data_IF_676226721009
#
_entry.id   IF_676226721009
#
_cell.length_a   1.000
_cell.length_b   1.000
_cell.length_c   1.000
_cell.angle_alpha   90.00
_cell.angle_beta   90.00
_cell.angle_gamma   90.00
#
_symmetry.space_group_name_H-M   'P 1'
#
loop_
_entity.id
_entity.type
_entity.pdbx_description
1 polymer ?
#
# COMPACT_ATOMS: atom_id res chain seq x y z
N UNK A 1 11.18 -78.08 43.26
CA UNK A 1 11.74 -78.69 42.09
C UNK A 1 12.52 -78.01 41.55
N UNK A 2 13.33 -78.25 40.76
CA UNK A 2 14.13 -77.56 39.06
C UNK A 2 13.57 -76.01 39.34
N UNK A 3 15.23 -75.83 38.54
CA UNK A 3 15.34 -74.00 38.40
C UNK A 3 14.59 -73.71 37.00
N UNK A 4 15.61 -72.59 36.52
CA UNK A 4 15.71 -71.77 35.03
C UNK A 4 13.96 -70.48 34.73
N UNK A 5 14.50 -69.24 34.02
CA UNK A 5 15.52 -69.22 33.68
C UNK A 5 15.37 -67.77 32.65
N UNK A 6 16.37 -66.27 33.22
CA UNK A 6 15.55 -65.51 32.47
C UNK A 6 16.01 -65.38 31.12
N UNK A 7 14.83 -65.09 30.07
CA UNK A 7 15.15 -64.43 28.99
C UNK A 7 14.02 -63.46 28.77
N UNK A 8 14.98 -62.19 28.66
CA UNK A 8 14.12 -60.81 28.29
C UNK A 8 14.59 -60.69 26.81
N UNK A 9 13.96 -60.46 25.92
CA UNK A 9 14.21 -59.65 24.37
C UNK A 9 13.14 -59.31 23.90
N UNK A 10 13.88 -57.70 23.65
CA UNK A 10 12.86 -56.79 23.71
C UNK A 10 12.49 -56.14 22.37
N UNK A 11 11.01 -55.60 21.87
CA UNK A 11 11.07 -54.75 21.60
C UNK A 11 10.87 -54.72 19.45
N UNK A 12 9.71 -54.71 19.25
CA UNK A 12 9.26 -55.12 17.47
C UNK A 12 7.51 -54.47 18.17
N UNK A 13 7.08 -54.04 17.69
CA UNK A 13 6.96 -52.93 16.97
C UNK A 13 5.66 -52.18 16.34
N UNK A 14 5.63 -51.07 15.68
CA UNK A 14 4.26 -50.59 14.33
C UNK A 14 2.88 -50.19 15.29
N UNK A 15 2.92 -49.07 14.80
CA UNK A 15 1.61 -47.94 13.50
C UNK A 15 0.01 -48.05 14.17
N UNK A 16 -0.69 -47.13 14.45
CA UNK A 16 -1.92 -46.83 14.30
C UNK A 16 -3.33 -47.47 15.14
N UNK A 17 -4.69 -46.94 14.93
CA UNK A 17 -5.11 -46.28 14.37
C UNK A 17 -5.59 -45.39 15.57
N UNK A 18 -6.43 -44.38 15.33
CA UNK A 18 -7.93 -43.72 16.04
C UNK A 18 -8.21 -42.44 16.38
N UNK A 19 -8.62 -41.55 16.00
CA UNK A 19 -9.61 -40.19 16.61
C UNK A 19 -9.84 -39.21 15.03
N UNK A 20 -11.00 -39.54 14.56
CA UNK A 20 -11.68 -38.43 13.62
C UNK A 20 -12.43 -37.79 14.72
N UNK A 21 -12.56 -36.44 14.09
CA UNK A 21 -13.89 -35.48 14.63
C UNK A 21 -13.94 -34.89 13.44
N UNK A 22 -15.00 -34.73 12.36
CA UNK A 22 -15.52 -34.20 11.41
C UNK A 22 -16.13 -32.78 12.00
N UNK A 23 -15.78 -31.83 11.46
CA UNK A 23 -16.39 -30.47 11.65
C UNK A 23 -17.36 -29.99 10.00
N UNK A 24 -18.63 -30.13 10.15
CA UNK A 24 -19.32 -29.58 8.82
C UNK A 24 -19.30 -28.39 8.62
N UNK A 25 -19.69 -27.64 7.40
CA UNK A 25 -19.92 -26.80 6.48
C UNK A 25 -20.54 -26.04 7.41
N UNK A 26 -20.47 -24.70 7.68
CA UNK A 26 -21.64 -24.14 7.99
C UNK A 26 -21.05 -22.40 7.25
N UNK A 27 -21.86 -21.89 6.07
CA UNK A 27 -21.28 -20.36 5.39
C UNK A 27 -22.09 -19.57 6.44
N UNK A 28 -20.84 -18.48 6.64
CA UNK A 28 -21.46 -17.22 6.76
C UNK A 28 -20.13 -16.11 6.86
N UNK A 29 -21.09 -15.02 6.10
CA UNK A 29 -19.95 -13.97 6.37
C UNK A 29 -18.90 -13.31 7.13
N UNK A 30 -17.44 -13.31 7.16
CA UNK A 30 -16.84 -12.87 7.46
C UNK A 30 -15.59 -11.96 7.30
N UNK A 31 -16.06 -10.43 7.19
CA UNK A 31 -15.29 -9.70 6.77
C UNK A 31 -14.14 -9.80 7.90
N UNK A 32 -12.79 -9.06 6.54
CA UNK A 32 -11.47 -9.32 7.42
C UNK A 32 -11.54 -8.86 8.69
N UNK A 33 -11.20 -9.20 9.87
CA UNK A 33 -11.23 -8.23 11.35
C UNK A 33 -9.68 -8.81 11.21
N UNK A 34 -9.23 -7.15 11.49
CA UNK A 34 -7.63 -6.92 11.82
C UNK A 34 -6.67 -7.39 11.28
N UNK A 35 -6.02 -7.57 10.24
CA UNK A 35 -4.96 -8.69 10.36
C UNK A 35 -4.34 -7.44 10.99
N UNK A 36 -3.45 -8.43 12.57
CA UNK A 36 -2.47 -7.68 13.49
C UNK A 36 -1.46 -7.39 12.49
N UNK A 37 -0.36 -6.49 12.72
CA UNK A 37 0.42 -5.91 11.85
C UNK A 37 1.70 -6.59 12.48
N UNK A 38 2.06 -7.73 11.47
CA UNK A 38 3.04 -8.28 11.94
C UNK A 38 4.12 -7.68 11.10
N UNK A 39 5.37 -7.64 11.45
CA UNK A 39 6.54 -6.55 11.15
C UNK A 39 7.16 -6.92 9.75
N UNK A 40 6.61 -6.79 9.16
CA UNK A 40 7.63 -7.19 7.84
C UNK A 40 8.97 -6.64 8.04
N UNK A 41 10.44 -7.39 7.59
CA UNK A 41 11.12 -6.55 8.18
C UNK A 41 11.50 -5.82 6.89
N UNK A 42 11.07 -4.07 6.87
CA UNK A 42 11.93 -3.51 5.88
C UNK A 42 13.29 -3.99 5.53
N UNK A 43 13.97 -4.22 4.60
CA UNK A 43 14.97 -4.24 4.20
C UNK A 43 16.10 -3.13 4.57
N UNK A 44 16.57 -3.33 6.03
CA UNK A 44 17.34 -2.51 6.60
C UNK A 44 19.40 -2.63 5.98
N UNK A 45 19.09 -2.30 5.00
CA UNK A 45 20.88 -1.83 4.23
C UNK A 45 21.38 -1.15 5.59
N UNK A 46 22.45 -1.43 5.87
CA UNK A 46 23.73 -1.20 6.96
C UNK A 46 23.61 0.52 7.26
N UNK A 47 22.87 0.62 8.27
CA UNK A 47 22.84 2.21 8.55
C UNK A 47 23.67 3.05 8.92
N UNK A 48 25.52 2.83 8.22
CA UNK A 48 26.29 3.41 9.29
C UNK A 48 26.95 4.12 7.73
N UNK A 49 26.67 4.42 6.61
CA UNK A 49 27.13 5.36 5.73
C UNK A 49 26.43 5.17 4.25
N UNK A 50 25.24 5.63 4.83
CA UNK A 50 23.94 5.73 3.76
C UNK A 50 24.01 7.25 2.76
N UNK A 51 24.15 7.37 1.32
CA UNK A 51 23.60 8.52 0.93
C UNK A 51 22.58 9.06 1.46
N UNK A 52 22.26 10.29 1.19
CA UNK A 52 21.22 11.19 0.79
C UNK A 52 20.29 10.53 0.30
N UNK A 53 20.58 10.36 -1.31
CA UNK A 53 19.63 9.32 -1.57
C UNK A 53 19.02 8.09 -0.86
N UNK A 54 20.05 7.16 -0.53
CA UNK A 54 19.14 6.22 0.30
C UNK A 54 18.36 6.20 1.80
N UNK A 55 18.52 7.14 2.28
CA UNK A 55 17.91 7.94 3.20
C UNK A 55 16.25 8.43 2.76
N UNK A 56 16.05 9.29 1.53
CA UNK A 56 15.22 9.66 0.79
C UNK A 56 14.31 8.36 0.21
N UNK A 57 14.90 7.36 -0.02
CA UNK A 57 14.36 5.95 -0.99
C UNK A 57 13.88 5.22 0.26
N UNK A 58 14.51 5.10 1.44
CA UNK A 58 14.21 4.52 2.62
C UNK A 58 12.83 5.60 3.63
N UNK A 59 12.87 6.95 3.18
CA UNK A 59 11.44 7.46 4.07
C UNK A 59 10.23 7.33 2.67
N UNK A 60 10.80 7.02 1.80
CA UNK A 60 9.53 6.74 0.56
C UNK A 60 9.24 5.18 0.88
N UNK A 61 9.78 4.04 0.93
CA UNK A 61 9.27 3.09 1.46
C UNK A 61 8.55 2.43 2.92
N UNK A 62 9.09 3.68 3.95
CA UNK A 62 8.39 3.54 5.25
C UNK A 62 7.07 4.12 5.42
N UNK A 63 7.04 5.16 4.12
CA UNK A 63 5.87 6.42 3.70
C UNK A 63 4.69 4.81 3.15
N UNK A 64 5.33 4.58 1.86
CA UNK A 64 3.95 3.33 1.77
C UNK A 64 3.92 2.46 2.58
N UNK A 65 4.49 1.52 3.92
CA UNK A 65 3.85 0.94 4.38
C UNK A 65 3.28 1.62 5.22
N UNK A 66 3.36 2.71 5.62
CA UNK A 66 2.89 3.24 6.53
C UNK A 66 1.43 3.93 6.30
N UNK A 67 1.19 4.40 5.46
CA UNK A 67 0.24 5.32 4.86
C UNK A 67 -0.50 4.41 3.59
N UNK A 68 -0.37 3.76 3.05
CA UNK A 68 -1.16 3.10 1.63
C UNK A 68 -1.10 1.21 2.65
N UNK A 69 -0.29 1.09 3.28
CA UNK A 69 -0.05 -0.67 3.69
C UNK A 69 0.90 -1.39 2.82
N UNK A 70 1.55 -0.46 2.39
CA UNK A 70 2.07 -1.62 0.74
C UNK A 70 3.81 -1.52 1.35
N UNK A 71 3.97 -3.16 0.91
CA UNK A 71 5.75 -2.95 1.00
C UNK A 71 5.80 -3.02 -0.40
N UNK A 72 7.15 -2.21 -0.56
CA UNK A 72 7.66 -2.31 -1.92
C UNK A 72 8.74 -3.54 -1.65
N UNK A 73 8.37 -4.31 -3.07
CA UNK A 73 9.71 -5.08 -3.26
C UNK A 73 10.81 -4.54 -4.18
N UNK A 74 11.44 -4.01 -3.38
CA UNK A 74 13.15 -3.63 -4.08
C UNK A 74 14.42 -4.44 -4.42
N UNK A 75 13.80 -5.53 -4.18
CA UNK A 75 14.85 -6.72 -5.21
C UNK A 75 14.30 -7.46 -6.11
N UNK A 76 13.02 -7.48 -6.75
CA UNK A 76 12.23 -7.52 -7.57
C UNK A 76 11.41 -6.93 -8.50
N UNK A 77 11.29 -5.43 -8.20
CA UNK A 77 11.30 -4.32 -9.24
C UNK A 77 12.53 -3.60 -9.36
N UNK A 78 12.42 -2.91 -10.57
CA UNK A 78 13.67 -2.22 -11.40
C UNK A 78 13.12 -0.82 -10.40
N UNK A 79 14.43 0.19 -10.26
CA UNK A 79 14.35 1.70 -10.21
C UNK A 79 14.40 1.82 -11.48
N UNK A 80 13.35 3.10 -11.47
CA UNK A 80 12.91 3.91 -12.81
C UNK A 80 13.43 5.00 -12.78
N UNK A 81 13.42 6.08 -12.41
CA UNK A 81 13.39 7.41 -12.55
C UNK A 81 13.93 8.04 -10.66
N UNK A 82 15.42 8.01 -10.57
CA UNK A 82 15.17 8.64 -9.05
C UNK A 82 16.16 9.76 -8.86
N UNK A 83 15.43 10.88 -8.75
CA UNK A 83 16.55 12.04 -8.88
C UNK A 83 16.07 13.41 -7.93
N UNK A 84 16.52 14.43 -8.03
CA UNK A 84 15.77 15.87 -7.65
C UNK A 84 15.46 16.42 -8.42
N UNK A 85 14.19 17.12 -8.09
CA UNK A 85 14.11 18.84 -9.00
C UNK A 85 14.15 19.72 -7.98
N UNK A 86 13.86 21.06 -8.84
CA UNK A 86 13.51 22.30 -8.29
C UNK A 86 12.38 22.37 -8.59
N UNK A 87 11.19 23.01 -8.34
CA UNK A 87 10.06 23.64 -8.53
C UNK A 87 9.32 24.67 -7.59
N UNK A 88 9.20 25.63 -8.07
CA UNK A 88 8.47 26.89 -6.78
C UNK A 88 9.45 27.27 -5.91
N UNK A 89 10.93 27.31 -6.24
CA UNK A 89 11.84 27.56 -5.37
C UNK A 89 12.29 26.78 -4.08
N UNK A 90 11.66 25.20 -4.01
CA UNK A 90 11.51 24.21 -3.41
C UNK A 90 12.26 23.36 -4.14
N UNK A 91 13.15 22.16 -3.04
CA UNK A 91 13.70 20.94 -3.92
C UNK A 91 13.21 19.75 -3.76
N UNK A 92 12.93 18.89 -4.48
CA UNK A 92 12.13 17.66 -4.35
C UNK A 92 13.03 16.65 -4.51
N UNK A 93 12.86 15.50 -4.25
CA UNK A 93 13.34 13.98 -4.78
C UNK A 93 11.93 13.07 -5.39
N UNK A 94 12.46 12.69 -6.40
CA UNK A 94 11.18 11.43 -7.08
C UNK A 94 12.27 10.33 -6.35
N UNK A 95 11.48 9.15 -6.23
CA UNK A 95 11.65 7.90 -5.95
C UNK A 95 10.54 6.87 -6.65
N UNK A 96 11.13 6.12 -7.30
CA UNK A 96 10.31 5.22 -8.13
C UNK A 96 10.60 3.59 -8.78
N UNK A 97 9.65 2.49 -8.96
CA UNK A 97 9.93 1.42 -8.49
C UNK A 97 9.17 0.74 -9.43
N UNK A 98 9.22 -0.06 -10.29
CA UNK A 98 8.05 -0.78 -11.56
C UNK A 98 8.76 -2.13 -11.64
N UNK A 99 7.67 -3.10 -12.02
CA UNK A 99 8.35 -4.53 -12.49
C UNK A 99 8.61 -4.71 -13.77
N UNK A 100 8.31 -3.48 -14.56
CA UNK A 100 8.77 -3.24 -16.02
C UNK A 100 9.85 -2.42 -16.28
N UNK A 101 11.34 -2.52 -16.44
CA UNK A 101 11.89 -1.32 -16.38
C UNK A 101 11.43 -0.57 -17.87
N UNK A 102 10.90 -1.69 -18.92
CA UNK A 102 11.04 -0.46 -20.51
C UNK A 102 9.24 -0.57 -20.76
N UNK A 103 8.93 -0.92 -19.68
CA UNK A 103 7.34 -1.34 -19.66
C UNK A 103 6.31 0.38 -19.77
N UNK A 104 5.72 1.01 -20.43
CA UNK A 104 4.57 1.69 -20.31
C UNK A 104 4.33 1.66 -18.73
N UNK A 105 4.12 2.77 -17.63
CA UNK A 105 3.48 2.59 -16.65
C UNK A 105 1.62 2.36 -16.48
N UNK A 106 1.21 1.98 -17.75
CA UNK A 106 -0.01 2.04 -17.86
C UNK A 106 -0.25 0.89 -18.64
N UNK A 107 0.63 -0.42 -18.94
CA UNK A 107 1.08 -1.61 -19.34
C UNK A 107 -0.25 -2.61 -18.48
N UNK A 108 -0.94 -3.36 -19.03
CA UNK A 108 -2.23 -4.28 -17.99
C UNK A 108 -1.65 -4.83 -16.86
N UNK A 109 -0.60 -5.18 -16.57
CA UNK A 109 -0.15 -5.79 -15.63
C UNK A 109 1.41 -5.10 -15.07
N UNK A 110 1.18 -3.78 -15.00
CA UNK A 110 2.28 -2.83 -14.85
C UNK A 110 1.95 -2.91 -13.02
N UNK A 111 2.72 -3.14 -12.36
CA UNK A 111 2.92 -2.88 -10.81
C UNK A 111 4.00 -1.40 -10.69
N UNK A 112 3.59 -0.34 -10.58
CA UNK A 112 4.33 0.95 -9.94
C UNK A 112 4.71 1.43 -8.88
N UNK A 113 5.41 1.65 -8.26
CA UNK A 113 5.29 2.56 -7.07
C UNK A 113 6.01 4.06 -6.93
N UNK A 114 5.36 5.17 -6.69
CA UNK A 114 5.86 6.37 -7.21
C UNK A 114 5.82 7.36 -6.21
N UNK A 115 7.11 8.00 -5.47
CA UNK A 115 6.75 8.86 -4.13
C UNK A 115 7.47 10.40 -4.54
N UNK A 116 7.26 11.80 -4.36
CA UNK A 116 8.05 12.29 -4.45
C UNK A 116 7.84 13.18 -2.66
N UNK A 117 9.27 13.83 -2.78
CA UNK A 117 9.77 14.20 -0.92
C UNK A 117 9.87 15.38 -1.18
N UNK A 118 9.48 16.45 -0.44
CA UNK A 118 9.93 17.66 -0.07
C UNK A 118 11.23 17.43 0.71
N UNK A 119 12.52 17.87 0.26
CA UNK A 119 14.04 17.24 0.89
C UNK A 119 14.04 18.32 1.87
N UNK A 120 13.72 19.19 1.58
CA UNK A 120 14.12 20.77 3.02
C UNK A 120 13.54 20.37 4.49
N UNK A 121 11.54 20.45 3.74
CA UNK A 121 10.46 19.70 5.09
C UNK A 121 10.76 17.99 5.51
N UNK A 122 11.55 17.18 4.79
CA UNK A 122 11.72 16.05 4.52
C UNK A 122 10.06 15.09 4.58
N UNK A 123 9.04 16.04 4.13
CA UNK A 123 8.13 15.28 3.77
C UNK A 123 7.53 14.84 2.40
N UNK A 124 6.73 13.80 2.70
CA UNK A 124 5.69 13.22 1.48
C UNK A 124 5.08 13.84 0.73
N UNK A 125 4.86 14.45 -0.37
CA UNK A 125 4.16 15.44 -0.89
C UNK A 125 3.04 14.51 -2.16
N UNK A 126 3.84 13.62 -2.38
CA UNK A 126 2.92 12.17 -3.34
C UNK A 126 3.42 11.10 -2.56
N UNK A 127 2.52 10.18 -2.89
CA UNK A 127 2.51 8.67 -2.98
C UNK A 127 1.56 8.15 -4.14
N UNK A 128 2.16 7.41 -4.69
CA UNK A 128 1.10 6.37 -5.68
C UNK A 128 1.72 4.97 -5.86
N UNK A 129 0.48 4.22 -6.01
CA UNK A 129 0.55 2.70 -5.84
C UNK A 129 -0.57 2.53 -7.26
N UNK A 130 0.20 1.65 -8.06
CA UNK A 130 -0.56 1.36 -9.05
C UNK A 130 -0.17 0.20 -9.25
N UNK A 131 -1.72 -1.07 -9.29
CA UNK A 131 -1.39 -2.57 -9.22
C UNK A 131 -1.60 -3.16 -10.69
N UNK A 132 -1.60 -2.51 -11.42
CA UNK A 132 -2.10 -3.35 -12.69
C UNK A 132 -3.58 -3.14 -12.84
N UNK A 133 -3.89 -3.76 -14.20
CA UNK A 133 -5.54 -3.53 -14.67
C UNK A 133 -6.58 -4.77 -13.38
N UNK A 134 -7.95 -4.29 -12.95
CA UNK A 134 -8.91 -4.79 -12.44
C UNK A 134 -8.73 -6.30 -13.50
N UNK A 135 -8.69 -7.32 -12.49
CA UNK A 135 -8.29 -8.80 -12.82
C UNK A 135 -9.95 -9.52 -13.24
N UNK A 136 -11.31 -8.59 -13.47
CA UNK A 136 -12.31 -9.30 -13.09
C UNK A 136 -13.51 -7.83 -13.37
N UNK A 137 -14.42 -8.17 -12.96
CA UNK A 137 -15.26 -6.80 -13.30
C UNK A 137 -16.20 -6.03 -12.35
N UNK A 138 -15.44 -6.77 -10.74
CA UNK A 138 -16.15 -6.95 -9.68
C UNK A 138 -15.87 -5.02 -9.32
N UNK A 139 -14.88 -4.63 -9.84
CA UNK A 139 -14.61 -3.45 -9.31
C UNK A 139 -15.50 -2.18 -9.48
N UNK A 140 -16.48 -2.66 -10.58
CA UNK A 140 -17.95 -1.70 -11.09
C UNK A 140 -18.43 -1.42 -9.91
N UNK A 141 -18.97 -2.59 -9.09
CA UNK A 141 -19.74 -2.79 -7.86
C UNK A 141 -19.34 -1.61 -6.98
N UNK A 142 -17.84 -1.13 -6.45
CA UNK A 142 -17.25 -0.42 -5.62
C UNK A 142 -18.20 1.00 -5.34
N UNK A 143 -19.13 1.17 -4.47
CA UNK A 143 -19.30 2.36 -4.22
C UNK A 143 -18.99 3.60 -3.54
N UNK A 144 -19.29 4.76 -4.58
CA UNK A 144 -18.88 6.34 -4.16
C UNK A 144 -18.97 6.42 -3.13
N UNK A 145 -20.05 6.38 -2.25
CA UNK A 145 -19.94 6.45 -0.72
C UNK A 145 -19.19 6.15 0.17
N UNK A 146 -18.94 4.18 -0.53
CA UNK A 146 -17.35 3.92 0.97
C UNK A 146 -15.94 4.10 -0.07
N UNK A 147 -16.00 4.55 -1.06
CA UNK A 147 -14.94 5.46 -1.48
C UNK A 147 -14.30 6.26 -0.99
N UNK A 148 -15.45 7.59 -1.08
CA UNK A 148 -15.59 8.52 0.04
C UNK A 148 -14.93 8.37 1.55
N UNK A 149 -15.66 7.85 1.87
CA UNK A 149 -15.01 7.43 3.50
C UNK A 149 -13.81 6.79 3.31
N UNK A 150 -13.48 5.86 2.46
CA UNK A 150 -12.45 5.82 2.82
C UNK A 150 -10.94 7.03 2.47
N UNK A 151 -11.18 7.53 1.62
CA UNK A 151 -10.37 9.12 1.39
C UNK A 151 -10.66 10.22 2.24
N UNK A 152 -11.83 10.54 3.09
CA UNK A 152 -11.67 11.20 3.95
C UNK A 152 -10.85 10.56 5.53
N UNK A 153 -10.92 9.51 5.29
CA UNK A 153 -10.80 8.29 6.57
C UNK A 153 -8.71 8.54 6.54
N UNK A 154 -8.71 8.32 5.50
CA UNK A 154 -7.70 8.02 5.22
C UNK A 154 -6.47 9.86 5.64
N UNK A 155 -6.93 10.32 4.86
CA UNK A 155 -6.54 11.71 5.46
C UNK A 155 -6.44 12.08 6.77
N UNK A 156 -7.56 11.78 7.14
CA UNK A 156 -7.44 12.02 8.83
C UNK A 156 -6.55 11.27 9.51
N UNK A 157 -6.60 9.68 9.40
CA UNK A 157 -5.91 8.85 9.80
C UNK A 157 -4.13 8.82 10.08
N UNK A 158 -4.15 9.06 8.50
CA UNK A 158 -2.59 8.76 8.70
C UNK A 158 -1.76 10.49 8.39
N UNK A 159 -2.95 11.42 8.94
CA UNK A 159 -2.00 13.40 9.03
C UNK A 159 -1.65 13.81 8.22
N UNK A 160 -2.31 13.50 6.83
CA UNK A 160 -2.10 13.89 5.73
C UNK A 160 -2.06 15.27 5.42
N UNK A 161 -2.31 16.32 6.31
CA UNK A 161 -2.90 17.45 6.38
C UNK A 161 -2.05 18.12 7.47
N UNK A 162 -1.45 17.23 8.31
CA UNK A 162 -0.47 17.82 9.60
C UNK A 162 -1.14 18.46 10.28
N UNK A 163 -2.60 18.16 10.82
CA UNK A 163 -3.90 18.62 11.76
C UNK A 163 -4.32 19.76 11.18
N UNK A 164 -4.01 20.21 10.06
CA UNK A 164 -4.75 21.67 9.30
C UNK A 164 -6.49 20.73 9.33
N UNK A 165 -7.17 22.34 9.31
CA UNK A 165 -8.36 22.02 9.05
C UNK A 165 -8.93 22.06 7.65
N UNK A 166 -9.43 20.96 6.78
CA UNK A 166 -9.86 20.63 5.71
C UNK A 166 -11.62 20.12 5.37
N UNK A 167 -11.73 20.68 4.32
CA UNK A 167 -13.24 19.73 3.65
C UNK A 167 -13.13 19.33 2.37
N UNK A 168 -14.11 18.23 2.44
CA UNK A 168 -14.32 17.38 1.15
C UNK A 168 -14.74 18.43 -0.19
N UNK A 169 -14.52 18.50 -0.97
CA UNK A 169 -14.96 19.33 -2.55
C UNK A 169 -16.01 18.06 -3.29
N UNK A 170 -17.15 17.96 -2.66
CA UNK A 170 -18.44 16.99 -3.44
C UNK A 170 -18.35 17.10 -4.54
N UNK A 171 -18.60 18.38 -4.91
CA UNK A 171 -19.09 18.81 -6.49
C UNK A 171 -17.50 18.70 -7.09
N UNK A 172 -16.63 18.63 -6.62
CA UNK A 172 -15.46 18.85 -8.00
C UNK A 172 -15.10 17.35 -8.12
N UNK A 173 -15.30 16.23 -6.79
CA UNK A 173 -14.94 15.26 -6.86
C UNK A 173 -16.07 14.70 -7.55
N UNK A 174 -17.18 14.84 -7.49
CA UNK A 174 -18.33 14.18 -8.26
C UNK A 174 -18.39 14.14 -9.45
N UNK A 175 -17.97 15.74 -9.92
CA UNK A 175 -17.54 15.99 -11.40
C UNK A 175 -16.42 15.49 -11.91
N UNK A 176 -15.43 14.72 -11.71
CA UNK A 176 -14.19 13.92 -11.67
C UNK A 176 -14.50 12.50 -12.05
N UNK A 177 -15.83 12.30 -11.13
CA UNK A 177 -16.09 10.57 -11.88
C UNK A 177 -17.34 10.35 -12.46
N UNK A 178 -17.30 11.43 -13.02
CA UNK A 178 -18.29 10.89 -14.31
C UNK A 178 -18.10 10.19 -15.34
N UNK A 179 -16.82 9.59 -15.26
CA UNK A 179 -16.50 8.79 -16.54
C UNK A 179 -16.11 7.48 -15.88
N UNK A 180 -17.71 6.47 -16.89
CA UNK A 180 -17.56 5.21 -16.67
C UNK A 180 -16.51 4.87 -17.33
N UNK A 181 -16.11 3.30 -16.47
CA UNK A 181 -14.83 2.55 -16.78
C UNK A 181 -13.32 2.86 -16.10
N UNK A 182 -13.76 4.04 -15.64
CA UNK A 182 -12.61 4.73 -14.93
C UNK A 182 -11.82 3.73 -13.54
N UNK A 183 -10.69 3.24 -13.12
CA UNK A 183 -10.52 2.35 -12.28
C UNK A 183 -10.02 2.72 -10.76
N UNK A 184 -10.39 4.13 -10.42
CA UNK A 184 -10.08 5.13 -9.14
C UNK A 184 -11.20 5.63 -9.27
N UNK A 185 -11.74 5.98 -7.95
CA UNK A 185 -12.45 7.59 -7.50
C UNK A 185 -11.53 8.64 -7.27
N UNK A 186 -11.46 9.86 -7.49
CA UNK A 186 -10.81 10.73 -7.41
C UNK A 186 -11.69 11.91 -6.79
N UNK A 187 -10.77 11.97 -5.20
CA UNK A 187 -11.62 12.46 -4.20
C UNK A 187 -11.05 14.08 -3.82
N UNK A 188 -10.91 15.10 -4.15
CA UNK A 188 -10.56 16.81 -3.87
C UNK A 188 -11.16 16.88 -2.03
N UNK A 189 -9.41 17.29 -1.84
CA UNK A 189 -9.63 18.00 -0.24
C UNK A 189 -9.38 19.02 0.04
N UNK A 190 -9.57 19.77 0.06
CA UNK A 190 -9.22 21.54 0.13
C UNK A 190 -8.99 21.53 1.43
N UNK A 191 -7.90 22.64 1.59
CA UNK A 191 -7.24 23.15 3.33
C UNK A 191 -6.65 24.17 3.09
N UNK A 192 -6.42 24.50 4.33
CA UNK A 192 -4.84 26.14 4.05
C UNK A 192 -5.20 27.12 3.49
N UNK A 193 -6.36 27.50 3.29
CA UNK A 193 -7.11 28.58 2.46
C UNK A 193 -6.95 28.17 1.19
N UNK A 194 -7.47 27.45 0.58
CA UNK A 194 -7.83 26.91 -0.74
C UNK A 194 -7.00 25.70 -1.31
N UNK A 195 -6.05 25.41 -0.63
CA UNK A 195 -4.93 24.09 -1.49
C UNK A 195 -5.58 22.74 -1.40
N UNK A 196 -5.27 22.33 -2.46
CA UNK A 196 -6.34 20.90 -2.30
C UNK A 196 -5.20 19.84 -2.65
N UNK A 197 -5.39 18.78 -1.58
CA UNK A 197 -5.12 17.31 -2.00
C UNK A 197 -6.12 16.49 -2.50
N UNK A 198 -5.58 16.04 -3.50
CA UNK A 198 -5.91 14.79 -4.39
C UNK A 198 -6.10 13.44 -3.76
N UNK A 199 -6.85 12.70 -3.58
CA UNK A 199 -7.03 11.39 -3.22
C UNK A 199 -7.50 10.23 -3.56
N UNK A 200 -7.08 9.67 -4.50
CA UNK A 200 -7.36 8.48 -5.27
C UNK A 200 -7.76 7.21 -4.79
N UNK A 201 -8.72 6.33 -4.76
CA UNK A 201 -9.43 5.01 -4.46
C UNK A 201 -9.50 4.52 -5.41
N UNK A 202 -8.93 3.05 -5.15
CA UNK A 202 -8.75 2.15 -6.21
C UNK A 202 -10.12 1.50 -5.80
N UNK A 203 -10.90 1.46 -7.30
CA UNK A 203 -12.03 0.45 -7.32
C UNK A 203 -11.93 -1.24 -7.06
N UNK A 204 -10.98 -1.63 -7.53
CA UNK A 204 -10.35 -2.78 -7.81
C UNK A 204 -10.09 -3.13 -6.08
N UNK A 205 -9.07 -2.59 -6.04
CA UNK A 205 -8.37 -3.13 -4.35
C UNK A 205 -9.25 -2.53 -3.26
N UNK A 206 -9.88 -1.32 -3.40
CA UNK A 206 -11.02 -1.21 -2.16
C UNK A 206 -10.34 -0.10 -1.30
N UNK A 207 -9.41 0.70 -1.60
CA UNK A 207 -8.63 1.21 -0.56
C UNK A 207 -8.20 2.30 -1.79
N UNK A 208 -7.40 3.42 -0.80
CA UNK A 208 -6.34 4.67 -0.75
C UNK A 208 -5.65 3.99 -1.66
N UNK A 209 -4.96 4.60 -3.16
CA UNK A 209 -3.76 3.79 -3.45
C UNK A 209 -2.93 5.16 -4.23
N UNK A 210 -3.55 6.29 -4.04
CA UNK A 210 -2.54 7.22 -4.19
C UNK A 210 -3.30 9.29 -3.78
N UNK A 211 -2.03 9.37 -3.05
CA UNK A 211 -2.84 10.52 -2.74
C UNK A 211 -1.21 11.93 -3.07
N UNK A 212 -1.93 13.11 -3.47
CA UNK A 212 -1.07 14.32 -4.01
C UNK A 212 -1.08 15.57 -3.54
N UNK A 213 -0.04 16.61 -2.55
CA UNK A 213 -0.54 17.60 -2.28
C UNK A 213 -0.49 18.63 -3.25
N UNK A 214 -1.29 18.53 -4.45
CA UNK A 214 -1.15 19.87 -5.98
C UNK A 214 -0.35 21.04 -5.55
N UNK A 215 -1.21 21.60 -4.76
CA UNK A 215 -0.36 23.11 -4.11
C UNK A 215 1.37 22.90 -3.56
N UNK A 216 2.19 21.52 -3.12
CA UNK A 216 3.04 21.80 -2.61
C UNK A 216 4.02 20.43 -3.62
N UNK A 217 3.44 20.12 -4.40
CA UNK A 217 4.02 18.87 -4.74
C UNK A 217 4.81 19.30 -6.01
N UNK A 218 4.95 20.82 -6.90
CA UNK A 218 5.62 20.94 -7.29
C UNK A 218 5.78 20.42 -8.86
N UNK A 219 4.74 19.76 -8.68
CA UNK A 219 3.89 19.34 -10.14
C UNK A 219 2.83 20.19 -10.60
N UNK A 220 3.54 20.91 -11.78
CA UNK A 220 2.57 21.69 -12.88
C UNK A 220 1.34 20.58 -13.52
N UNK A 221 0.57 21.21 -14.09
CA UNK A 221 -0.50 20.13 -14.06
C UNK A 221 -0.04 19.27 -15.53
#
# INVERSE_FOLDING_TARGET
MKSKGVMALALIGALSIGGVKTYAQVSKNTTPKNQVMTKKVVAQQDSKNKSKEDKLKQTALEAFQKNLGETVDVKNLYEMKNYFYNAGGKNFYVAQWCNGKDKAINDDDTIYYGAVIDTEANKIVKLEYISGKPKNENYKNFSYDKAKNLAVDFVKNNNILSGKSYELSEAESKEANCSEGAWNYHFYVKYDGGKTCLVDVSKDLQKVNQFILLDESGAEG
#
